data_IF_565910750574
#
_entry.id   IF_565910750574
#
_cell.length_a   1.000
_cell.length_b   1.000
_cell.length_c   1.000
_cell.angle_alpha   90.00
_cell.angle_beta   90.00
_cell.angle_gamma   90.00
#
_symmetry.space_group_name_H-M   'P 1'
#
loop_
_entity.id
_entity.type
_entity.pdbx_description
1 polymer ?
#
# COMPACT_ATOMS: atom_id res chain seq x y z
N UNK A 1 8.14 -5.30 9.16
CA UNK A 1 8.22 -4.85 7.77
C UNK A 1 7.90 -6.27 7.20
N UNK A 2 8.67 -7.00 7.06
CA UNK A 2 8.95 -8.75 5.85
C UNK A 2 7.12 -9.04 5.92
N UNK A 3 6.67 -9.09 7.14
CA UNK A 3 4.88 -9.12 6.47
C UNK A 3 4.14 -8.70 6.03
N UNK A 4 4.39 -7.07 6.00
CA UNK A 4 3.67 -6.02 5.31
C UNK A 4 3.78 -6.65 3.54
N UNK A 5 4.77 -7.04 3.29
CA UNK A 5 5.17 -6.87 1.88
C UNK A 5 4.42 -7.83 0.80
N UNK A 6 4.33 -9.34 1.35
CA UNK A 6 3.27 -10.47 1.13
C UNK A 6 1.80 -10.33 1.49
N UNK A 7 1.51 -10.18 1.87
CA UNK A 7 0.18 -10.12 2.52
C UNK A 7 -0.19 -9.22 4.10
N UNK A 8 -0.44 -7.96 4.40
CA UNK A 8 -0.73 -7.18 5.52
C UNK A 8 -1.85 -7.29 6.31
N UNK A 9 -2.73 -8.58 5.70
CA UNK A 9 -4.21 -9.01 6.56
C UNK A 9 -3.51 -10.28 7.45
N UNK A 10 -2.38 -10.29 7.46
CA UNK A 10 -1.68 -11.14 8.22
C UNK A 10 -0.63 -10.93 8.98
N UNK A 11 -0.33 -9.37 9.14
CA UNK A 11 0.80 -8.36 9.83
C UNK A 11 -0.33 -8.60 11.00
N UNK A 12 0.56 -8.45 12.70
CA UNK A 12 0.08 -8.23 13.44
C UNK A 12 0.67 -6.44 13.57
N UNK A 13 -0.95 -6.28 13.41
CA UNK A 13 -0.94 -4.77 13.14
C UNK A 13 -2.05 -4.05 14.25
N UNK A 14 -2.13 -2.93 14.21
CA UNK A 14 -3.60 -2.11 15.09
C UNK A 14 -4.96 -1.89 13.98
N UNK A 15 -6.14 -1.90 14.46
CA UNK A 15 -7.18 -1.93 13.43
C UNK A 15 -7.32 -0.67 13.16
N UNK A 16 -6.73 0.26 13.30
CA UNK A 16 -6.40 1.63 12.39
C UNK A 16 -5.48 1.73 11.23
N UNK A 17 -4.29 0.98 11.80
CA UNK A 17 -3.55 0.50 10.39
C UNK A 17 -4.14 -0.53 9.48
N UNK A 18 -5.16 -1.71 9.94
CA UNK A 18 -5.59 -2.37 9.14
C UNK A 18 -6.78 -1.79 8.08
N UNK A 19 -7.12 -0.96 8.90
CA UNK A 19 -8.55 0.17 8.21
C UNK A 19 -7.76 1.27 6.98
N UNK A 20 -6.78 1.19 7.37
CA UNK A 20 -6.16 2.10 6.53
C UNK A 20 -5.30 1.82 4.85
N UNK A 21 -5.02 0.44 5.68
CA UNK A 21 -4.09 -0.22 4.52
C UNK A 21 -5.34 -0.97 3.35
N UNK A 22 -6.53 -1.22 4.19
CA UNK A 22 -7.55 -1.87 3.54
C UNK A 22 -8.53 -1.12 2.29
N UNK A 23 -8.36 0.39 3.05
CA UNK A 23 -9.02 1.60 2.37
C UNK A 23 -7.61 1.64 1.06
N UNK A 24 -6.34 1.53 1.34
CA UNK A 24 -5.10 1.90 0.36
C UNK A 24 -5.31 1.00 -1.10
N UNK A 25 -5.82 -0.57 -0.30
CA UNK A 25 -5.85 -1.73 -1.18
C UNK A 25 -7.04 -1.29 -2.41
N UNK A 26 -8.68 -0.90 -1.61
CA UNK A 26 -9.03 -0.39 -2.56
C UNK A 26 -9.29 0.63 -3.52
N UNK A 27 -8.98 1.75 -2.86
CA UNK A 27 -8.40 2.79 -3.95
C UNK A 27 -7.61 2.45 -5.05
N UNK A 28 -6.31 1.48 -4.65
CA UNK A 28 -5.34 0.73 -5.64
C UNK A 28 -6.42 0.40 -6.27
N UNK A 29 -7.17 -0.58 -6.42
CA UNK A 29 -7.41 -2.08 -7.02
C UNK A 29 -9.27 -1.11 -7.72
N UNK A 30 -9.76 -0.66 -7.20
CA UNK A 30 -11.22 -0.51 -7.25
C UNK A 30 -11.73 1.28 -7.19
N UNK A 31 -10.75 1.89 -7.28
CA UNK A 31 -11.66 3.06 -7.08
C UNK A 31 -12.18 3.80 -7.51
N UNK A 32 -13.29 3.35 -8.87
CA UNK A 32 -14.53 3.41 -9.22
C UNK A 32 -15.78 2.80 -8.24
N UNK A 33 -14.96 2.19 -7.15
CA UNK A 33 -16.58 1.34 -5.90
C UNK A 33 -15.93 2.55 -4.83
N UNK A 34 -14.73 3.43 -4.85
CA UNK A 34 -14.99 4.40 -3.18
C UNK A 34 -16.77 4.60 -3.12
N UNK A 35 -16.69 5.08 -1.40
CA UNK A 35 -17.94 5.55 -1.11
C UNK A 35 -17.18 6.12 -0.21
N UNK A 36 -18.77 7.59 0.55
CA UNK A 36 -18.36 7.82 1.77
C UNK A 36 -18.06 7.03 3.32
N UNK A 37 -18.95 5.74 2.97
CA UNK A 37 -18.29 5.05 4.42
C UNK A 37 -16.88 4.18 4.83
N UNK A 38 -16.34 4.38 3.22
CA UNK A 38 -14.46 3.62 3.24
C UNK A 38 -13.97 5.39 4.05
N UNK A 39 -14.36 6.29 3.90
CA UNK A 39 -13.93 7.66 4.69
C UNK A 39 -14.45 7.39 6.10
N UNK A 40 -15.61 7.14 6.12
CA UNK A 40 -15.89 7.16 7.34
C UNK A 40 -15.42 6.18 8.47
N UNK A 41 -15.13 4.95 8.09
CA UNK A 41 -14.21 3.81 8.46
C UNK A 41 -13.07 4.39 9.63
N UNK A 42 -12.19 4.95 8.38
CA UNK A 42 -11.29 5.79 8.72
C UNK A 42 -10.97 6.47 9.89
N UNK A 43 -12.34 7.72 9.88
CA UNK A 43 -12.58 8.36 11.02
C UNK A 43 -12.96 7.47 12.37
N UNK A 44 -13.59 6.34 12.33
CA UNK A 44 -14.14 5.63 13.49
C UNK A 44 -12.61 5.26 14.26
N UNK A 45 -11.88 4.58 13.30
CA UNK A 45 -10.63 4.24 13.79
C UNK A 45 -9.28 5.14 14.11
N UNK A 46 -10.14 6.72 14.33
CA UNK A 46 -9.28 7.56 15.14
C UNK A 46 -8.40 8.57 13.76
N UNK A 47 -8.48 8.29 12.60
CA UNK A 47 -7.72 9.24 12.01
C UNK A 47 -8.47 10.70 11.64
N UNK A 48 -7.86 11.72 11.57
CA UNK A 48 -8.11 13.49 11.34
C UNK A 48 -8.58 13.22 9.85
N UNK A 49 -9.50 14.28 9.50
CA UNK A 49 -9.60 14.91 8.13
C UNK A 49 -8.27 15.04 7.76
N UNK A 50 -7.23 15.33 8.19
CA UNK A 50 -5.83 15.79 7.39
C UNK A 50 -5.02 14.51 7.18
N UNK A 51 -5.18 13.74 7.73
CA UNK A 51 -4.56 12.45 7.93
C UNK A 51 -5.10 11.26 6.80
N UNK A 52 -6.69 11.74 6.78
CA UNK A 52 -7.37 10.63 5.64
C UNK A 52 -6.49 11.10 4.45
N UNK A 53 -6.88 12.66 4.30
CA UNK A 53 -6.48 13.57 2.95
C UNK A 53 -4.84 12.56 3.08
N UNK A 54 -3.71 12.86 4.01
CA UNK A 54 -2.45 12.15 3.44
C UNK A 54 -2.50 10.83 2.76
N UNK A 55 -2.93 9.78 3.31
CA UNK A 55 -3.87 8.75 3.05
C UNK A 55 -3.88 8.77 1.79
N UNK A 56 -4.87 9.44 1.46
CA UNK A 56 -5.50 9.18 0.16
C UNK A 56 -4.46 9.86 -1.16
N UNK A 57 -3.73 11.10 -0.94
CA UNK A 57 -2.69 11.51 -1.44
C UNK A 57 -1.65 10.26 -1.27
N UNK A 58 -1.07 9.55 -0.80
CA UNK A 58 0.22 9.13 -0.89
C UNK A 58 -0.26 7.53 -1.86
N UNK A 59 -1.20 6.87 -1.35
CA UNK A 59 -2.07 6.10 -2.39
C UNK A 59 -2.37 6.44 -3.26
N UNK A 60 -2.75 7.72 -4.08
CA UNK A 60 -2.98 8.08 -5.35
C UNK A 60 -1.82 8.25 -6.13
N UNK A 61 -1.02 8.88 -5.32
CA UNK A 61 0.81 8.99 -6.27
C UNK A 61 1.16 7.92 -6.34
N UNK A 62 1.56 6.59 -5.65
CA UNK A 62 2.23 5.45 -5.92
C UNK A 62 1.36 4.86 -6.70
N UNK A 63 0.23 4.89 -6.80
CA UNK A 63 -0.52 4.18 -7.68
C UNK A 63 -0.51 4.90 -9.18
N UNK A 64 -0.21 5.96 -9.55
CA UNK A 64 0.02 6.73 -10.47
C UNK A 64 1.42 6.58 -11.02
N UNK A 65 2.29 6.73 -10.21
CA UNK A 65 3.91 6.17 -10.52
C UNK A 65 3.85 4.66 -10.90
N UNK A 66 3.38 3.66 -10.37
CA UNK A 66 3.33 2.43 -10.78
C UNK A 66 2.89 2.17 -12.13
N UNK A 67 1.74 2.97 -12.37
CA UNK A 67 1.24 2.75 -13.96
C UNK A 67 1.79 3.20 -14.90
N UNK A 68 2.64 4.29 -14.59
CA UNK A 68 4.11 5.06 -15.60
C UNK A 68 4.64 3.89 -15.72
N UNK A 69 5.58 3.36 -14.20
CA UNK A 69 6.75 1.93 -14.54
C UNK A 69 6.45 0.91 -15.37
N UNK A 70 5.23 1.02 -14.86
CA UNK A 70 4.52 -0.73 -15.93
C UNK A 70 3.90 -0.53 -16.91
N UNK A 71 3.62 0.55 -17.51
CA UNK A 71 2.65 1.04 -18.32
C UNK A 71 4.21 1.43 -19.79
N UNK A 72 5.20 1.89 -19.30
CA UNK A 72 6.44 2.23 -20.10
C UNK A 72 7.44 0.65 -20.37
N UNK A 73 7.33 -0.07 -18.90
CA UNK A 73 8.33 -0.85 -19.20
C UNK A 73 9.94 -0.67 -18.56
N UNK A 74 9.73 0.39 -17.31
CA UNK A 74 10.39 1.06 -16.49
C UNK A 74 11.03 -0.10 -15.59
N UNK A 75 12.47 -0.72 -15.80
CA UNK A 75 12.78 -1.91 -14.67
C UNK A 75 13.51 -0.83 -13.52
N UNK A 76 13.41 -1.95 -12.43
CA UNK A 76 14.59 -1.41 -11.19
C UNK A 76 16.09 -1.39 -11.72
N UNK A 77 16.47 -0.43 -11.05
CA UNK A 77 18.21 -0.11 -11.07
C UNK A 77 18.74 -1.28 -10.78
N UNK A 78 20.02 -1.75 -11.00
CA UNK A 78 20.66 -2.53 -10.85
C UNK A 78 21.13 -2.65 -8.89
N UNK A 79 21.11 -2.09 -8.22
CA UNK A 79 21.35 -2.08 -7.06
C UNK A 79 20.01 -2.50 -6.68
N UNK A 80 19.03 -2.37 -6.61
CA UNK A 80 17.26 -2.60 -6.18
C UNK A 80 17.69 -4.25 -6.78
N UNK A 81 17.79 -4.81 -7.51
CA UNK A 81 17.86 -6.02 -8.07
C UNK A 81 18.74 -6.75 -7.17
N UNK A 82 20.22 -6.20 -6.92
CA UNK A 82 21.16 -6.96 -6.07
C UNK A 82 20.35 -7.49 -4.53
N UNK A 83 19.98 -6.22 -3.82
CA UNK A 83 18.94 -6.91 -2.21
C UNK A 83 17.79 -7.38 -2.42
N UNK A 84 17.11 -7.38 -3.79
CA UNK A 84 16.02 -8.15 -3.88
C UNK A 84 16.15 -9.93 -4.27
N UNK A 85 17.25 -9.71 -4.55
CA UNK A 85 17.85 -11.49 -4.98
C UNK A 85 18.69 -11.83 -3.59
N UNK A 86 19.38 -11.08 -3.15
CA UNK A 86 19.69 -11.56 -1.87
C UNK A 86 19.18 -12.07 -0.84
N UNK A 87 18.23 -11.09 -0.13
CA UNK A 87 16.48 -11.12 0.16
C UNK A 87 15.70 -12.60 -0.08
N UNK A 88 15.58 -12.85 -1.57
CA UNK A 88 15.19 -14.16 -1.71
C UNK A 88 16.41 -15.46 -1.56
N UNK A 89 17.20 -15.56 -1.38
CA UNK A 89 18.45 -16.72 -1.12
C UNK A 89 18.27 -17.13 0.53
N UNK A 90 17.91 -15.90 1.81
CA UNK A 90 18.18 -15.86 2.55
C UNK A 90 16.75 -16.57 3.21
N UNK A 91 15.98 -16.42 2.65
CA UNK A 91 14.47 -16.95 3.05
C UNK A 91 13.89 -18.71 2.54
N UNK A 92 15.12 -19.33 2.13
CA UNK A 92 15.33 -20.37 1.48
C UNK A 92 15.59 -21.30 2.73
N UNK A 93 16.57 -20.93 3.35
CA UNK A 93 16.77 -21.76 4.37
C UNK A 93 16.44 -21.92 6.07
#
# INVERSE_FOLDING_TARGET
MEKLTDNFRKAEISEAEMTMLEYAAKLTLEPWNMKETDVAALRETGFSDEAILDINQVVGYYAFVNRLADGLGVQLEEFWKAEKNAALQTNKL
#
